data_IF_035219681913
#
_entry.id   IF_035219681913
#
_cell.length_a   1.000
_cell.length_b   1.000
_cell.length_c   1.000
_cell.angle_alpha   90.00
_cell.angle_beta   90.00
_cell.angle_gamma   90.00
#
_symmetry.space_group_name_H-M   'P 1'
#
loop_
_entity.id
_entity.type
_entity.pdbx_description
1 polymer ?
#
# COMPACT_ATOMS: atom_id res chain seq x y z
N UNK A 1 -19.84 -12.64 21.73
CA UNK A 1 -20.93 -12.78 22.80
C UNK A 1 -19.96 -12.40 24.20
N UNK A 2 -20.85 -11.78 25.12
CA UNK A 2 -19.83 -10.86 26.34
C UNK A 2 -20.48 -12.23 27.46
N UNK A 3 -19.87 -12.73 28.32
CA UNK A 3 -20.42 -13.91 29.14
C UNK A 3 -19.38 -13.34 30.60
N UNK A 4 -20.08 -13.53 31.79
CA UNK A 4 -19.92 -13.04 32.87
C UNK A 4 -18.61 -13.49 33.37
N UNK A 5 -18.23 -14.53 33.22
CA UNK A 5 -16.93 -15.44 33.25
C UNK A 5 -16.28 -15.81 31.57
N UNK A 6 -15.34 -15.17 31.52
CA UNK A 6 -14.92 -15.18 30.49
C UNK A 6 -13.89 -16.05 30.46
N UNK A 7 -13.87 -17.29 30.60
CA UNK A 7 -12.69 -18.00 30.58
C UNK A 7 -11.72 -18.54 29.41
N UNK A 8 -12.05 -18.12 28.28
CA UNK A 8 -11.66 -18.05 26.64
C UNK A 8 -10.63 -17.11 26.28
N UNK A 9 -10.43 -16.06 27.31
CA UNK A 9 -9.28 -14.80 26.83
C UNK A 9 -7.94 -15.34 27.23
N UNK A 10 -6.80 -15.41 25.88
CA UNK A 10 -5.36 -15.68 26.45
C UNK A 10 -4.79 -14.26 26.95
N UNK A 11 -5.52 -13.55 27.87
CA UNK A 11 -4.91 -12.33 28.84
C UNK A 11 -5.37 -12.45 29.91
N UNK A 12 -3.77 -12.26 30.92
CA UNK A 12 -4.20 -11.87 32.39
C UNK A 12 -5.06 -10.60 32.48
N UNK A 13 -6.79 -11.03 33.15
CA UNK A 13 -6.93 -9.86 34.04
C UNK A 13 -7.31 -10.45 34.79
N UNK A 14 -8.19 -9.41 35.69
CA UNK A 14 -8.61 -8.75 36.84
C UNK A 14 -9.90 -8.04 37.07
N UNK A 15 -10.56 -7.52 38.11
CA UNK A 15 -12.08 -7.18 38.39
C UNK A 15 -11.98 -5.46 37.90
N UNK A 16 -10.72 -5.14 37.37
CA UNK A 16 -10.55 -3.98 37.00
C UNK A 16 -10.20 -3.62 35.79
N UNK A 17 -10.23 -4.67 35.29
CA UNK A 17 -9.63 -5.10 33.39
C UNK A 17 -8.26 -5.75 33.12
N UNK A 18 -7.52 -5.81 32.17
CA UNK A 18 -6.22 -5.93 32.03
C UNK A 18 -5.07 -6.22 32.90
N UNK A 19 -4.68 -6.88 33.61
CA UNK A 19 -3.36 -6.65 34.11
C UNK A 19 -2.38 -6.11 33.42
N UNK A 20 -1.65 -4.92 33.92
CA UNK A 20 -0.33 -4.21 33.35
C UNK A 20 0.37 -3.79 34.25
N UNK A 21 2.02 -3.09 34.07
CA UNK A 21 2.94 -2.79 34.71
C UNK A 21 2.98 -1.05 35.02
N UNK A 22 2.28 -0.43 35.85
CA UNK A 22 2.11 1.20 35.94
C UNK A 22 3.36 1.77 35.24
N UNK A 23 4.68 1.15 35.64
CA UNK A 23 5.89 2.03 34.92
C UNK A 23 6.03 1.82 33.48
N UNK A 24 5.04 0.79 32.85
CA UNK A 24 5.16 1.14 31.58
C UNK A 24 3.97 2.06 31.09
N UNK A 25 2.76 1.75 31.59
CA UNK A 25 1.55 2.84 31.24
C UNK A 25 2.18 4.44 31.86
N UNK A 26 2.52 4.59 32.90
CA UNK A 26 3.07 5.93 32.84
C UNK A 26 4.05 6.45 31.85
N UNK A 27 4.50 5.53 30.83
CA UNK A 27 5.01 6.57 29.25
C UNK A 27 4.03 7.10 28.52
N UNK A 28 3.06 6.54 28.66
CA UNK A 28 1.71 6.94 27.81
C UNK A 28 0.87 8.06 28.68
N UNK A 29 0.25 8.74 28.11
CA UNK A 29 -0.85 9.69 28.41
C UNK A 29 -2.03 9.42 27.49
N UNK A 30 -2.93 10.45 28.07
CA UNK A 30 -4.22 10.33 27.12
C UNK A 30 -4.96 8.97 26.55
N UNK A 31 -4.55 8.16 26.71
CA UNK A 31 -5.09 6.59 26.28
C UNK A 31 -4.77 5.68 27.54
N UNK A 32 -6.10 4.55 27.49
CA UNK A 32 -6.14 4.04 28.53
C UNK A 32 -5.14 2.71 28.77
N UNK A 33 -5.36 1.91 29.68
CA UNK A 33 -4.53 0.77 29.40
C UNK A 33 -4.99 -0.06 28.51
N UNK A 34 -6.01 -0.50 28.45
CA UNK A 34 -7.00 -1.05 27.15
C UNK A 34 -6.79 -0.85 25.93
N UNK A 35 -6.33 0.55 26.00
CA UNK A 35 -6.25 0.78 24.06
C UNK A 35 -3.79 0.34 24.01
N UNK A 36 -3.68 0.18 25.11
CA UNK A 36 -2.00 0.18 24.99
C UNK A 36 -1.53 -1.50 25.05
N UNK A 37 -2.29 -2.15 26.13
CA UNK A 37 -1.74 -3.50 26.71
C UNK A 37 -2.30 -4.26 26.12
N UNK A 38 -3.35 -4.70 25.60
CA UNK A 38 -4.31 -5.73 24.70
C UNK A 38 -3.82 -5.81 23.70
N UNK A 39 -4.07 -6.93 22.89
CA UNK A 39 -4.10 -7.33 21.41
C UNK A 39 -4.74 -6.90 20.95
N UNK A 40 -4.11 -5.83 19.67
CA UNK A 40 -5.30 -5.28 18.60
C UNK A 40 -5.71 -6.90 17.61
N UNK A 41 -6.84 -6.61 17.27
CA UNK A 41 -7.44 -7.67 16.37
C UNK A 41 -6.36 -7.94 15.08
N UNK A 42 -6.13 -8.70 14.48
CA UNK A 42 -5.11 -9.08 12.62
C UNK A 42 -5.19 -8.50 12.52
N UNK A 43 -6.34 -7.37 11.67
CA UNK A 43 -6.60 -7.16 11.15
C UNK A 43 -7.02 -4.97 11.17
N UNK A 44 -6.40 -5.35 12.75
CA UNK A 44 -6.33 -4.00 13.01
C UNK A 44 -7.55 -3.72 13.88
N UNK A 45 -7.51 -2.31 14.90
CA UNK A 45 -8.92 -1.76 15.54
C UNK A 45 -9.79 -1.57 14.52
N UNK A 46 -10.85 -1.67 14.94
CA UNK A 46 -12.11 -1.44 13.67
C UNK A 46 -12.52 0.23 13.70
N UNK A 47 -12.48 0.38 14.63
CA UNK A 47 -12.58 1.78 14.98
C UNK A 47 -11.88 2.85 14.08
N UNK A 48 -10.20 2.23 13.68
CA UNK A 48 -9.37 2.77 13.38
C UNK A 48 -9.13 2.75 11.83
N UNK A 49 -10.21 1.43 11.09
CA UNK A 49 -9.68 1.39 10.03
C UNK A 49 -11.22 2.11 9.31
N UNK A 50 -12.20 2.40 10.42
CA UNK A 50 -12.89 3.10 9.57
C UNK A 50 -12.69 5.02 9.56
N UNK A 51 -12.32 4.96 10.48
CA UNK A 51 -11.77 6.60 10.76
C UNK A 51 -10.39 7.12 9.23
N UNK A 52 -9.30 6.11 8.95
CA UNK A 52 -8.76 5.65 7.94
C UNK A 52 -9.13 5.49 6.58
N UNK A 53 -10.46 5.09 6.32
CA UNK A 53 -11.36 5.04 5.39
C UNK A 53 -12.02 6.23 5.01
N UNK A 54 -12.73 6.86 6.25
CA UNK A 54 -13.11 7.94 5.91
C UNK A 54 -12.04 9.25 5.67
N UNK A 55 -11.35 9.43 6.20
CA UNK A 55 -9.94 9.85 5.67
C UNK A 55 -9.34 9.62 4.46
N UNK A 56 -9.50 8.72 3.69
CA UNK A 56 -9.53 7.88 2.29
C UNK A 56 -10.46 8.58 1.52
N UNK A 57 -11.57 8.46 1.72
CA UNK A 57 -13.14 8.81 1.06
C UNK A 57 -12.95 10.56 1.10
N UNK A 58 -12.48 11.43 1.98
CA UNK A 58 -12.10 12.90 2.02
C UNK A 58 -11.30 13.29 1.03
N UNK A 59 -10.23 12.87 1.12
CA UNK A 59 -8.81 12.70 0.07
C UNK A 59 -9.10 12.53 -1.25
N UNK A 60 -9.80 11.67 -1.17
CA UNK A 60 -10.04 11.42 -2.74
C UNK A 60 -11.62 11.15 -3.03
N UNK A 61 -12.08 12.59 -3.61
CA UNK A 61 -13.50 12.80 -3.42
C UNK A 61 -14.59 11.51 -4.99
N UNK A 62 -13.45 11.43 -5.41
CA UNK A 62 -13.58 10.69 -6.78
C UNK A 62 -14.38 9.52 -6.09
N UNK A 63 -13.09 8.58 -4.81
CA UNK A 63 -13.55 6.98 -4.56
C UNK A 63 -14.40 6.92 -4.14
N UNK A 64 -15.74 5.69 -4.49
CA UNK A 64 -16.88 5.82 -3.99
C UNK A 64 -16.29 4.06 -3.10
N UNK A 65 -17.01 4.17 -1.74
CA UNK A 65 -17.03 2.95 -0.92
C UNK A 65 -17.28 2.06 -1.03
N UNK A 66 -18.01 2.04 -2.07
CA UNK A 66 -18.83 0.69 -2.61
C UNK A 66 -17.24 0.10 -3.79
N UNK A 67 -16.46 0.64 -4.20
CA UNK A 67 -15.11 0.29 -4.86
C UNK A 67 -14.01 0.12 -4.46
N UNK A 68 -14.12 0.11 -2.79
CA UNK A 68 -13.25 -0.38 -2.28
C UNK A 68 -13.31 -1.23 -1.03
N UNK A 69 -12.41 -1.99 -0.75
CA UNK A 69 -12.70 -2.78 1.08
C UNK A 69 -12.43 -2.06 1.92
N UNK A 70 -12.60 -2.28 2.96
CA UNK A 70 -12.30 -1.35 4.31
C UNK A 70 -10.51 -1.78 4.88
N UNK A 71 -9.87 -0.30 4.92
CA UNK A 71 -8.82 -1.03 4.65
C UNK A 71 -8.09 -2.07 5.88
N UNK A 72 -7.22 -2.79 5.98
CA UNK A 72 -6.65 -3.48 6.74
C UNK A 72 -5.62 -3.12 6.96
N UNK A 73 -5.28 -2.96 8.28
CA UNK A 73 -3.80 -2.46 9.25
C UNK A 73 -3.01 -2.82 9.28
N UNK A 74 -1.81 -2.78 8.27
CA UNK A 74 -0.67 -3.24 8.36
C UNK A 74 0.69 -2.88 9.34
N UNK A 75 1.88 -3.51 9.31
CA UNK A 75 2.92 -2.98 9.76
C UNK A 75 3.75 -1.80 9.48
N UNK A 76 3.14 -0.90 9.00
CA UNK A 76 3.76 0.26 7.76
C UNK A 76 3.12 -0.27 6.66
N UNK A 77 3.98 0.33 5.48
CA UNK A 77 3.82 -0.55 3.95
C UNK A 77 4.50 -0.98 3.78
N UNK A 78 6.15 -1.19 4.25
CA UNK A 78 6.79 -2.67 3.59
C UNK A 78 6.02 -3.83 4.21
N UNK A 79 5.30 -4.20 5.41
CA UNK A 79 4.46 -5.23 5.28
C UNK A 79 3.23 -4.99 4.43
N UNK A 80 2.50 -3.77 4.25
CA UNK A 80 1.75 -4.06 3.03
C UNK A 80 2.28 -4.73 1.91
N UNK A 81 3.82 -4.49 1.45
CA UNK A 81 4.77 -4.50 0.17
C UNK A 81 4.53 -6.01 0.23
N UNK A 82 4.86 -6.79 1.40
CA UNK A 82 4.91 -8.13 1.76
C UNK A 82 3.92 -8.92 1.88
N UNK A 83 2.89 -8.76 2.24
CA UNK A 83 1.50 -9.25 2.16
C UNK A 83 1.23 -9.38 0.95
N UNK A 84 1.27 -8.18 -0.30
CA UNK A 84 1.16 -8.53 -1.72
C UNK A 84 2.28 -9.39 -2.14
N UNK A 85 3.14 -9.61 -1.57
CA UNK A 85 4.09 -10.75 -1.93
C UNK A 85 3.73 -11.73 -2.05
N UNK A 86 3.32 -12.30 -0.87
CA UNK A 86 2.87 -13.50 -0.22
C UNK A 86 1.07 -13.61 -0.35
N UNK A 87 0.12 -12.86 -1.15
CA UNK A 87 -0.92 -13.32 -1.29
C UNK A 87 -0.69 -13.08 -2.85
N UNK A 88 -0.01 -12.56 -3.73
CA UNK A 88 -0.54 -12.60 -5.13
C UNK A 88 0.94 -12.69 -6.06
N UNK A 89 1.85 -13.15 -5.49
CA UNK A 89 3.89 -12.68 -6.30
C UNK A 89 3.63 -14.44 -5.86
N UNK A 90 3.93 -14.98 -7.21
CA UNK A 90 4.47 -16.47 -6.95
C UNK A 90 5.96 -16.08 -7.67
N UNK A 91 7.01 -17.51 -7.77
CA UNK A 91 8.28 -17.56 -7.71
C UNK A 91 8.30 -17.47 -9.78
N UNK A 92 8.82 -16.55 -9.88
CA UNK A 92 9.26 -16.38 -11.30
C UNK A 92 8.12 -15.34 -12.73
N UNK A 93 6.76 -14.47 -11.34
CA UNK A 93 5.94 -13.97 -11.83
C UNK A 93 7.00 -12.44 -12.05
N UNK A 94 6.54 -11.20 -12.75
CA UNK A 94 7.15 -9.92 -12.84
C UNK A 94 6.78 -8.75 -12.30
N UNK A 95 7.45 -8.44 -11.45
CA UNK A 95 7.41 -7.21 -10.74
C UNK A 95 7.81 -6.02 -12.03
N UNK A 96 7.05 -5.10 -12.65
CA UNK A 96 7.05 -3.97 -13.67
C UNK A 96 7.21 -2.57 -12.51
N UNK A 97 8.42 -2.18 -12.88
CA UNK A 97 8.31 -0.73 -11.90
C UNK A 97 9.34 0.31 -12.78
N UNK A 98 9.56 1.33 -12.20
CA UNK A 98 10.39 2.43 -12.88
C UNK A 98 11.62 2.15 -12.24
N UNK A 99 12.75 2.13 -13.37
CA UNK A 99 13.97 1.71 -12.96
C UNK A 99 14.40 2.62 -11.97
N UNK A 100 13.82 3.88 -11.60
CA UNK A 100 13.95 5.14 -10.86
C UNK A 100 13.27 4.22 -9.29
N UNK A 101 13.58 3.85 -8.28
CA UNK A 101 12.52 2.80 -7.54
C UNK A 101 13.56 3.02 -5.86
N UNK A 102 13.06 2.73 -4.85
CA UNK A 102 12.95 2.77 -3.42
C UNK A 102 13.75 0.49 -3.57
N UNK A 103 14.90 0.59 -3.25
CA UNK A 103 16.08 -0.93 -3.67
C UNK A 103 15.25 -1.86 -2.72
N UNK A 104 14.43 -1.66 -1.40
CA UNK A 104 13.74 -2.13 -1.08
C UNK A 104 12.87 -3.39 -1.75
N UNK A 105 12.32 -2.95 -2.43
CA UNK A 105 11.31 -3.32 -3.58
C UNK A 105 12.11 -4.92 -4.15
N UNK A 106 13.25 -4.82 -4.69
CA UNK A 106 14.28 -5.88 -4.82
C UNK A 106 14.02 -7.06 -3.72
N UNK A 107 14.31 -6.14 -2.59
CA UNK A 107 14.46 -7.42 -1.65
C UNK A 107 12.95 -7.45 -0.82
N UNK A 108 12.15 -7.10 -1.15
CA UNK A 108 10.88 -8.08 -0.64
C UNK A 108 10.22 -8.83 -1.73
N UNK A 109 10.55 -8.33 -3.63
CA UNK A 109 9.90 -9.22 -4.35
C UNK A 109 10.86 -10.33 -5.00
N UNK A 110 12.09 -9.72 -5.38
CA UNK A 110 12.75 -10.90 -5.86
C UNK A 110 13.91 -12.06 -4.85
N UNK A 111 14.45 -11.11 -3.77
CA UNK A 111 15.10 -11.97 -3.03
C UNK A 111 13.75 -12.95 -2.34
N UNK A 112 13.34 -12.17 -1.50
CA UNK A 112 11.91 -13.07 -0.49
C UNK A 112 10.98 -14.35 -1.26
N UNK A 113 10.11 -12.90 -2.33
CA UNK A 113 9.27 -13.85 -3.49
C UNK A 113 9.76 -14.16 -4.51
N UNK A 114 11.03 -14.54 -4.35
CA UNK A 114 11.74 -15.09 -6.49
C UNK A 114 11.09 -14.72 -7.44
N UNK A 115 10.68 -13.33 -7.05
CA UNK A 115 10.31 -12.51 -8.26
C UNK A 115 10.82 -12.11 -9.43
N UNK A 116 10.90 -11.83 -10.76
CA UNK A 116 11.77 -10.91 -11.35
C UNK A 116 11.47 -9.68 -11.60
N UNK A 117 12.04 -8.70 -11.57
CA UNK A 117 12.09 -7.61 -12.06
C UNK A 117 12.24 -6.93 -12.99
N UNK A 118 11.40 -6.13 -13.63
CA UNK A 118 11.69 -5.56 -15.07
C UNK A 118 11.38 -4.16 -14.97
N UNK A 119 12.41 -3.40 -15.44
CA UNK A 119 12.53 -2.01 -15.24
C UNK A 119 11.90 -1.06 -16.01
N UNK A 120 11.63 0.30 -16.13
CA UNK A 120 11.07 1.17 -17.35
C UNK A 120 11.26 2.65 -17.21
N UNK A 121 12.10 3.33 -18.07
CA UNK A 121 12.88 4.63 -17.67
C UNK A 121 11.47 5.51 -17.16
N UNK A 122 11.74 6.11 -16.62
CA UNK A 122 10.39 7.41 -16.41
C UNK A 122 10.74 8.49 -16.78
N UNK A 123 11.88 9.43 -16.89
CA UNK A 123 12.77 10.68 -17.49
C UNK A 123 13.05 10.16 -19.15
N UNK A 124 13.11 11.00 -19.64
CA UNK A 124 14.03 11.26 -21.35
C UNK A 124 15.44 11.94 -21.32
N UNK A 125 16.01 11.55 -22.04
CA UNK A 125 17.29 12.22 -22.06
C UNK A 125 17.82 13.70 -21.28
N UNK A 126 16.69 14.79 -21.39
CA UNK A 126 16.83 15.59 -20.90
C UNK A 126 16.26 16.14 -19.63
N UNK A 127 16.12 15.16 -19.10
CA UNK A 127 15.49 15.04 -17.58
C UNK A 127 14.09 15.04 -17.07
N UNK A 128 12.79 15.25 -18.12
CA UNK A 128 11.73 15.38 -17.91
C UNK A 128 11.13 13.97 -17.64
N UNK A 129 10.00 14.56 -16.79
CA UNK A 129 9.21 12.91 -16.90
C UNK A 129 8.29 12.71 -18.20
N UNK A 130 8.51 11.60 -18.27
CA UNK A 130 7.65 10.82 -19.37
C UNK A 130 6.80 9.77 -19.06
N UNK A 131 5.70 9.28 -20.15
CA UNK A 131 4.44 7.97 -19.63
C UNK A 131 5.35 7.26 -20.90
N UNK A 132 6.35 7.59 -21.86
CA UNK A 132 6.15 7.08 -23.24
C UNK A 132 6.77 5.55 -23.07
N UNK A 133 7.79 5.30 -22.28
CA UNK A 133 8.48 4.20 -21.86
C UNK A 133 7.43 2.91 -21.28
N UNK A 134 6.97 3.56 -20.25
CA UNK A 134 5.92 2.82 -19.55
C UNK A 134 4.50 2.19 -20.70
N UNK A 135 4.47 3.22 -21.51
CA UNK A 135 3.34 2.64 -22.60
C UNK A 135 4.18 1.73 -23.63
N UNK A 136 5.48 1.99 -24.42
CA UNK A 136 5.72 0.77 -24.57
C UNK A 136 6.41 -0.34 -24.14
N UNK A 137 6.41 -0.42 -22.85
CA UNK A 137 6.79 -1.35 -22.13
C UNK A 137 5.26 -2.11 -21.84
N UNK A 138 4.39 -1.76 -21.38
CA UNK A 138 3.15 -2.31 -21.49
C UNK A 138 2.18 -3.10 -22.92
N UNK A 139 2.46 -2.09 -24.06
CA UNK A 139 2.22 -2.53 -25.46
C UNK A 139 3.12 -4.04 -25.68
N UNK A 140 4.13 -4.39 -25.68
CA UNK A 140 4.87 -5.13 -25.84
C UNK A 140 5.29 -6.06 -24.36
N UNK A 141 4.76 -6.09 -23.09
CA UNK A 141 4.48 -6.72 -22.45
C UNK A 141 3.71 -8.35 -22.59
N UNK A 142 4.03 -9.26 -22.88
CA UNK A 142 3.73 -10.33 -23.36
C UNK A 142 3.43 -11.82 -22.38
N UNK A 143 3.32 -11.61 -21.14
CA UNK A 143 3.20 -12.79 -19.59
C UNK A 143 1.66 -12.07 -19.53
N UNK A 144 1.04 -13.36 -18.91
CA UNK A 144 -0.57 -13.72 -18.43
C UNK A 144 -0.95 -12.86 -17.45
N UNK A 145 0.43 -12.29 -16.65
CA UNK A 145 0.12 -11.76 -15.13
C UNK A 145 0.63 -10.72 -14.86
N UNK A 146 1.05 -9.15 -14.23
CA UNK A 146 1.58 -8.38 -14.10
C UNK A 146 1.51 -7.83 -12.76
N UNK A 147 2.51 -8.02 -12.02
CA UNK A 147 2.67 -6.99 -10.76
C UNK A 147 2.91 -5.83 -11.28
N UNK A 148 2.43 -4.33 -10.56
CA UNK A 148 3.42 -3.19 -11.28
C UNK A 148 3.32 -2.45 -9.60
N UNK A 149 4.30 -1.55 -9.38
CA UNK A 149 4.22 -0.71 -8.49
C UNK A 149 4.33 0.77 -9.16
N UNK A 150 3.56 1.56 -8.62
CA UNK A 150 3.26 2.55 -8.66
C UNK A 150 3.89 3.85 -7.70
N UNK A 151 4.22 4.40 -7.60
CA UNK A 151 5.11 5.12 -6.13
C UNK A 151 5.55 6.63 -6.57
N UNK A 152 4.28 7.07 -6.16
CA UNK A 152 3.97 8.83 -6.42
C UNK A 152 3.44 9.58 -5.63
N UNK A 153 4.49 10.59 -4.47
CA UNK A 153 5.54 11.17 -5.35
C UNK A 153 6.61 10.24 -4.83
N UNK A 154 7.51 9.94 -5.59
CA UNK A 154 8.71 8.89 -5.92
C UNK A 154 9.55 8.99 -5.24
N UNK A 155 10.17 8.14 -4.37
CA UNK A 155 11.72 7.78 -4.48
C UNK A 155 12.25 7.08 -4.99
N UNK A 156 13.17 7.92 -5.38
CA UNK A 156 13.96 8.81 -4.96
C UNK A 156 13.72 10.31 -5.56
N UNK A 157 13.04 10.66 -6.73
CA UNK A 157 13.32 11.57 -7.62
C UNK A 157 11.98 12.47 -7.03
N UNK A 158 10.99 12.65 -6.02
CA UNK A 158 10.48 13.10 -5.67
C UNK A 158 8.95 13.64 -6.73
N UNK A 159 9.15 12.85 -8.04
CA UNK A 159 8.41 13.55 -8.35
C UNK A 159 6.62 12.94 -8.46
N UNK A 160 5.76 13.44 -9.08
CA UNK A 160 4.33 13.46 -9.22
C UNK A 160 3.77 13.71 -10.02
N UNK A 161 3.05 12.59 -11.27
CA UNK A 161 2.56 12.94 -12.42
C UNK A 161 1.14 13.84 -12.30
N UNK A 162 1.37 14.79 -13.66
CA UNK A 162 0.14 15.69 -13.39
C UNK A 162 -1.00 14.48 -13.49
N UNK A 163 -2.84 15.27 -13.84
CA UNK A 163 -3.83 14.59 -14.14
C UNK A 163 -3.69 13.98 -16.00
N UNK A 164 -3.01 14.50 -16.55
CA UNK A 164 -2.84 14.27 -17.61
C UNK A 164 -1.92 13.02 -18.14
N UNK A 165 -0.57 12.69 -17.14
CA UNK A 165 0.27 11.60 -17.22
C UNK A 165 -0.92 10.59 -16.36
N UNK A 166 -1.32 10.94 -15.17
CA UNK A 166 -2.16 9.92 -14.98
C UNK A 166 -3.40 9.43 -15.78
N UNK A 167 -4.01 9.81 -16.44
CA UNK A 167 -4.95 9.51 -17.33
C UNK A 167 -4.28 8.67 -18.34
N UNK A 168 -2.99 8.75 -18.41
CA UNK A 168 -2.34 8.18 -19.97
C UNK A 168 -1.81 6.57 -18.78
N UNK A 169 -1.19 6.97 -18.08
CA UNK A 169 -0.69 5.72 -17.32
C UNK A 169 -1.72 4.55 -16.64
N UNK A 170 -3.00 4.85 -16.42
CA UNK A 170 -4.22 4.19 -16.06
C UNK A 170 -4.97 3.53 -17.57
N UNK A 171 -5.28 4.21 -18.25
CA UNK A 171 -5.91 4.03 -20.21
C UNK A 171 -4.59 3.22 -20.96
N UNK A 172 -3.09 3.21 -20.81
CA UNK A 172 -2.14 1.94 -20.76
C UNK A 172 -2.30 0.84 -20.11
N UNK A 173 -2.42 0.92 -18.93
CA UNK A 173 -3.03 -0.09 -18.07
C UNK A 173 -3.99 -1.12 -18.49
N UNK A 174 -4.99 -0.34 -18.36
CA UNK A 174 -6.67 -0.66 -18.75
C UNK A 174 -6.12 -1.62 -20.31
N UNK A 175 -5.66 -1.06 -21.46
CA UNK A 175 -5.23 -1.47 -22.71
C UNK A 175 -4.63 -3.04 -22.56
N UNK A 176 -3.59 -2.93 -21.27
CA UNK A 176 -2.99 -4.55 -21.07
C UNK A 176 -3.92 -5.47 -20.58
N UNK A 177 -5.09 -4.32 -19.47
CA UNK A 177 -5.41 -5.85 -18.95
C UNK A 177 -6.62 -6.28 -20.04
N UNK A 178 -7.28 -5.27 -21.22
CA UNK A 178 -8.05 -5.64 -22.09
C UNK A 178 -7.23 -6.74 -23.00
N UNK A 179 -6.38 -7.21 -22.94
CA UNK A 179 -5.30 -7.75 -23.88
C UNK A 179 -5.13 -9.24 -23.15
N UNK A 180 -6.04 -9.10 -22.22
CA UNK A 180 -5.91 -10.37 -21.20
C UNK A 180 -4.97 -10.28 -20.04
N UNK A 181 -3.96 -9.72 -20.15
CA UNK A 181 -3.11 -9.76 -19.19
C UNK A 181 -3.67 -9.60 -17.44
N UNK A 182 -3.70 -10.14 -16.34
CA UNK A 182 -4.40 -9.89 -15.21
C UNK A 182 -3.19 -8.68 -14.37
N UNK A 183 -3.60 -7.67 -14.14
CA UNK A 183 -2.75 -6.47 -13.23
C UNK A 183 -3.54 -6.46 -12.31
N UNK A 184 -1.90 -6.49 -11.02
CA UNK A 184 -2.22 -5.94 -9.75
C UNK A 184 -1.50 -5.34 -9.62
N UNK A 185 -1.98 -4.00 -9.92
CA UNK A 185 -1.55 -2.64 -9.40
C UNK A 185 -1.13 -2.16 -8.10
N UNK A 186 -0.08 -2.42 -7.69
CA UNK A 186 0.38 -1.43 -6.17
C UNK A 186 0.44 -0.15 -6.42
N UNK A 187 -0.61 0.62 -5.61
CA UNK A 187 0.05 2.22 -4.95
C UNK A 187 0.69 2.42 -4.22
N UNK A 188 2.13 2.17 -4.12
CA UNK A 188 2.92 2.77 -2.95
C UNK A 188 3.04 4.62 -2.30
N UNK A 189 2.05 4.76 -1.74
CA UNK A 189 1.40 6.01 -1.04
C UNK A 189 2.18 6.59 -0.29
N UNK A 190 3.18 6.20 0.10
CA UNK A 190 4.71 6.38 1.22
C UNK A 190 4.61 7.91 1.62
N UNK A 191 4.40 8.66 0.44
CA UNK A 191 4.59 10.39 0.58
C UNK A 191 3.49 10.85 -0.26
N UNK A 192 2.17 10.01 0.09
CA UNK A 192 0.61 11.17 -0.55
C UNK A 192 0.50 12.42 0.80
N UNK A 193 0.30 13.35 -0.24
CA UNK A 193 -0.27 14.33 0.65
C UNK A 193 1.11 15.68 0.74
N UNK A 194 2.24 15.13 0.18
CA UNK A 194 3.10 15.91 0.17
C UNK A 194 3.05 16.41 -0.86
N UNK A 195 2.41 17.18 -1.86
CA UNK A 195 2.55 17.86 -2.91
C UNK A 195 2.64 19.23 -2.98
N UNK A 196 3.47 19.79 -4.09
CA UNK A 196 4.33 21.13 -4.09
C UNK A 196 3.90 21.90 -5.42
N UNK A 197 3.27 21.38 -5.88
CA UNK A 197 3.11 21.60 -7.32
C UNK A 197 1.24 21.41 -7.33
N UNK A 198 1.20 21.78 -9.19
CA UNK A 198 -0.15 21.39 -9.56
C UNK A 198 -0.04 20.07 -10.32
N UNK A 199 0.08 19.15 -9.25
CA UNK A 199 -0.21 17.51 -9.77
C UNK A 199 -1.40 16.71 -9.76
N UNK A 200 -1.38 15.80 -10.16
CA UNK A 200 -2.47 14.40 -9.53
C UNK A 200 -2.17 14.55 -8.28
N UNK A 201 -3.42 14.79 -7.35
CA UNK A 201 -3.45 14.54 -5.70
C UNK A 201 -4.55 13.39 -4.95
N UNK A 202 -5.14 13.07 -5.78
CA UNK A 202 -5.37 11.33 -5.75
C UNK A 202 -4.89 10.14 -5.69
N UNK A 203 -5.24 9.44 -5.33
CA UNK A 203 -4.72 7.92 -4.87
C UNK A 203 -5.59 6.79 -5.98
#
# INVERSE_FOLDING_TARGET
KSTTYNATIGMATNKDGKMFASSLDAMFNDLTPDEIFPYAPPQGIEELRDLWQQKMLRDNPELSIDNMSRPIVTNALTHGLSLVGDLFVNQDDTILLPEHNWGNYKLVFNTRNGANLQTYPIFDKDGHYTTDSLVEALQSYNKDKVIMILNYPNNPTGYTPTHEEVTTIVNAIKALADKGTKVIAVVDDAYYGLFYEDVYTQS
#
